data_IF_990307068613
#
_entry.id   IF_990307068613
#
_cell.length_a   1.000
_cell.length_b   1.000
_cell.length_c   1.000
_cell.angle_alpha   90.00
_cell.angle_beta   90.00
_cell.angle_gamma   90.00
#
_symmetry.space_group_name_H-M   'P 1'
#
loop_
_entity.id
_entity.type
_entity.pdbx_description
1 polymer ?
#
# COMPACT_ATOMS: atom_id res chain seq x y z
N UNK A 1 41.79 -53.14 39.35
CA UNK A 1 41.34 -52.90 37.85
C UNK A 1 40.40 -51.95 38.52
N UNK A 2 39.91 -50.43 37.98
CA UNK A 2 38.94 -49.79 37.96
C UNK A 2 39.02 -49.34 36.68
N UNK A 3 37.55 -49.50 36.11
CA UNK A 3 37.24 -49.08 34.97
C UNK A 3 36.39 -47.56 35.09
N UNK A 4 37.42 -46.70 34.49
CA UNK A 4 36.53 -44.83 34.16
C UNK A 4 36.10 -45.27 33.44
N UNK A 5 34.71 -45.02 33.25
CA UNK A 5 33.38 -44.96 32.40
C UNK A 5 33.15 -43.31 32.14
N UNK A 6 34.05 -42.89 30.70
CA UNK A 6 33.59 -41.19 30.09
C UNK A 6 32.25 -41.59 29.83
N UNK A 7 31.33 -40.80 30.50
CA UNK A 7 30.08 -40.65 30.00
C UNK A 7 30.32 -39.17 29.28
N UNK A 8 30.27 -38.66 27.97
CA UNK A 8 29.95 -38.08 26.92
C UNK A 8 28.57 -37.34 26.84
N UNK A 9 28.82 -36.12 27.70
CA UNK A 9 27.63 -35.14 27.75
C UNK A 9 27.80 -34.43 26.20
N UNK A 10 26.67 -34.66 25.32
CA UNK A 10 26.70 -34.16 24.05
C UNK A 10 25.47 -32.69 24.41
N UNK A 11 26.09 -32.08 24.70
CA UNK A 11 24.91 -30.70 24.95
C UNK A 11 24.22 -30.18 23.31
N UNK A 12 23.32 -30.61 22.83
CA UNK A 12 23.26 -30.01 22.06
C UNK A 12 21.92 -28.49 22.05
N UNK A 13 22.95 -28.04 21.44
CA UNK A 13 22.51 -26.39 21.01
C UNK A 13 21.42 -26.37 20.75
N UNK A 14 20.13 -26.34 20.97
CA UNK A 14 19.12 -26.10 19.41
C UNK A 14 19.10 -24.30 19.59
N UNK A 15 19.93 -23.99 18.58
CA UNK A 15 19.67 -22.25 18.09
C UNK A 15 18.12 -22.63 17.92
N UNK A 16 17.60 -22.20 18.88
CA UNK A 16 15.87 -21.34 18.58
C UNK A 16 16.03 -19.99 17.29
N UNK A 17 16.07 -20.41 15.90
CA UNK A 17 16.09 -19.46 15.38
C UNK A 17 14.62 -18.78 15.35
N UNK A 18 15.02 -17.73 16.37
CA UNK A 18 13.49 -16.54 16.48
C UNK A 18 13.23 -16.00 15.27
N UNK A 19 11.69 -16.83 14.30
CA UNK A 19 11.32 -16.35 13.25
C UNK A 19 10.95 -15.31 13.47
N UNK A 20 11.38 -14.15 13.08
CA UNK A 20 10.76 -12.68 12.97
C UNK A 20 9.37 -12.41 12.19
N UNK A 21 8.83 -12.84 13.29
CA UNK A 21 7.05 -12.61 11.90
C UNK A 21 7.26 -11.46 11.70
N UNK A 22 7.10 -11.15 9.92
CA UNK A 22 7.21 -9.99 9.43
C UNK A 22 6.16 -9.72 10.02
N UNK A 23 5.82 -8.26 10.29
CA UNK A 23 4.33 -8.22 10.94
C UNK A 23 3.58 -8.38 9.31
N UNK A 24 2.61 -8.90 9.52
CA UNK A 24 1.94 -8.92 7.97
C UNK A 24 1.33 -7.89 7.53
N UNK A 25 1.63 -7.33 6.18
CA UNK A 25 1.16 -5.58 5.86
C UNK A 25 -0.58 -6.03 5.40
N UNK A 26 -1.12 -5.79 6.45
CA UNK A 26 -2.89 -5.87 6.49
C UNK A 26 -3.34 -4.49 5.27
N UNK A 27 -4.68 -4.98 4.98
CA UNK A 27 -5.35 -3.67 4.17
C UNK A 27 -5.60 -2.36 5.20
N UNK A 28 -5.75 -1.08 4.86
CA UNK A 28 -6.24 -0.37 5.40
C UNK A 28 -7.43 -0.21 5.75
N UNK A 29 -8.29 0.04 7.11
CA UNK A 29 -9.14 0.86 7.67
C UNK A 29 -10.01 -0.74 8.54
N UNK A 30 -8.79 -1.65 9.06
CA UNK A 30 -9.38 -3.02 9.37
C UNK A 30 -9.87 -4.27 8.56
N UNK A 31 -9.70 -3.87 7.09
CA UNK A 31 -10.00 -4.89 6.36
C UNK A 31 -9.17 -6.36 6.29
N UNK A 32 -8.99 -7.31 5.50
CA UNK A 32 -8.02 -8.44 5.62
C UNK A 32 -7.67 -8.76 4.42
N UNK A 33 -6.89 -9.36 3.56
CA UNK A 33 -6.38 -9.91 2.43
C UNK A 33 -7.75 -10.94 2.29
N UNK A 34 -8.52 -10.96 1.34
CA UNK A 34 -9.18 -12.18 1.00
C UNK A 34 -10.61 -12.03 1.73
N UNK A 35 -10.80 -10.67 1.70
CA UNK A 35 -12.24 -10.57 2.38
C UNK A 35 -13.15 -10.11 1.23
N UNK A 36 -14.31 -11.14 1.36
CA UNK A 36 -15.63 -11.20 0.33
C UNK A 36 -16.11 -10.04 -0.04
N UNK A 37 -16.38 -9.55 -1.33
CA UNK A 37 -16.98 -8.20 -1.42
C UNK A 37 -18.21 -8.04 -0.87
N UNK A 38 -19.20 -9.28 -0.22
CA UNK A 38 -20.04 -8.86 0.86
C UNK A 38 -19.45 -8.30 2.35
N UNK A 39 -18.88 -9.10 2.66
CA UNK A 39 -17.99 -8.11 4.14
C UNK A 39 -17.92 -6.91 3.90
N UNK A 40 -16.98 -6.44 2.81
CA UNK A 40 -16.48 -4.70 2.13
C UNK A 40 -17.48 -3.96 2.23
N UNK A 41 -18.43 -4.57 1.65
CA UNK A 41 -20.03 -3.53 1.18
C UNK A 41 -20.40 -3.60 2.96
N UNK A 42 -20.60 -4.53 3.37
CA UNK A 42 -21.45 -4.59 4.94
C UNK A 42 -20.41 -3.02 5.71
N UNK A 43 -19.16 -3.82 5.76
CA UNK A 43 -18.10 -2.88 6.51
C UNK A 43 -17.96 -1.27 6.03
N UNK A 44 -18.14 -0.84 4.62
CA UNK A 44 -18.52 0.41 3.65
C UNK A 44 -19.63 1.07 4.54
N UNK A 45 -21.06 0.02 4.19
CA UNK A 45 -22.10 0.69 4.59
C UNK A 45 -22.32 1.26 6.28
N UNK A 46 -21.77 0.59 7.39
CA UNK A 46 -21.53 0.80 8.52
C UNK A 46 -21.06 1.88 8.81
N UNK A 47 -19.99 2.26 8.13
CA UNK A 47 -18.87 2.88 7.97
C UNK A 47 -19.46 4.27 7.35
N UNK A 48 -20.53 4.63 6.82
CA UNK A 48 -21.01 5.63 6.15
C UNK A 48 -19.94 5.77 4.51
N UNK A 49 -19.67 5.05 3.95
CA UNK A 49 -18.48 5.43 3.18
C UNK A 49 -19.68 5.17 1.84
N UNK A 50 -19.67 5.83 0.90
CA UNK A 50 -20.53 5.85 -0.29
C UNK A 50 -19.76 4.94 -1.74
N UNK A 51 -20.17 3.88 -2.14
CA UNK A 51 -19.58 3.36 -3.15
C UNK A 51 -20.40 4.30 -4.24
N UNK A 52 -19.25 4.88 -5.06
CA UNK A 52 -19.65 5.09 -5.81
C UNK A 52 -19.33 5.06 -7.84
N UNK A 53 -18.83 4.41 -7.63
CA UNK A 53 -18.32 3.20 -9.14
C UNK A 53 -18.44 1.84 -8.73
N UNK A 54 -19.15 0.57 -9.34
CA UNK A 54 -18.33 -0.72 -9.93
C UNK A 54 -18.14 -1.12 -11.17
N UNK A 55 -16.83 -1.20 -11.39
CA UNK A 55 -16.81 -1.63 -12.79
C UNK A 55 -16.01 -3.37 -12.30
N UNK A 56 -15.99 -3.70 -13.82
CA UNK A 56 -15.48 -5.14 -14.05
C UNK A 56 -14.37 -4.99 -15.34
N UNK A 57 -13.37 -5.01 -14.83
CA UNK A 57 -12.24 -4.75 -15.83
C UNK A 57 -11.43 -6.42 -15.66
N UNK A 58 -11.61 -6.78 -16.95
CA UNK A 58 -11.10 -8.49 -17.15
C UNK A 58 -11.79 -9.50 -15.79
N UNK A 59 -10.54 -9.63 -15.35
CA UNK A 59 -11.16 -10.86 -14.20
C UNK A 59 -11.15 -10.12 -12.68
N UNK A 60 -11.22 -8.87 -12.90
CA UNK A 60 -11.11 -7.93 -11.38
C UNK A 60 -12.61 -6.95 -11.40
N UNK A 61 -12.64 -7.25 -10.34
CA UNK A 61 -14.17 -6.24 -10.01
C UNK A 61 -13.68 -5.01 -9.28
N UNK A 62 -13.66 -3.64 -9.61
CA UNK A 62 -13.13 -2.69 -9.06
C UNK A 62 -13.91 -1.64 -8.37
N UNK A 63 -14.06 -1.67 -7.35
CA UNK A 63 -14.83 -0.53 -6.16
C UNK A 63 -14.47 0.88 -6.01
N UNK A 64 -14.53 2.08 -6.82
CA UNK A 64 -14.08 3.49 -5.95
C UNK A 64 -15.57 3.28 -4.94
N UNK A 65 -15.27 4.48 -4.04
CA UNK A 65 -14.89 4.76 -2.84
C UNK A 65 -14.83 5.91 -1.67
N UNK A 66 -16.23 6.44 -1.82
CA UNK A 66 -15.67 7.87 -1.12
C UNK A 66 -16.51 7.83 0.74
N UNK A 67 -15.80 9.46 1.49
CA UNK A 67 -16.40 9.08 2.85
C UNK A 67 -15.92 8.37 3.66
N UNK A 68 -14.88 7.68 3.44
CA UNK A 68 -13.79 7.19 4.30
C UNK A 68 -13.19 8.45 4.52
N UNK A 69 -12.72 8.21 6.41
CA UNK A 69 -12.18 9.40 7.02
C UNK A 69 -10.80 9.55 7.21
N UNK A 70 -10.23 9.95 6.46
CA UNK A 70 -8.65 10.02 6.49
C UNK A 70 -8.23 11.23 5.77
N UNK A 71 -8.01 12.13 6.33
CA UNK A 71 -6.85 13.60 6.03
C UNK A 71 -6.65 13.60 4.84
N UNK A 72 -7.26 14.33 3.90
CA UNK A 72 -6.71 14.50 2.50
C UNK A 72 -7.42 13.52 1.47
N UNK A 73 -7.72 12.48 2.41
CA UNK A 73 -8.40 11.11 1.36
C UNK A 73 -9.05 11.59 0.56
N UNK A 74 -9.13 11.50 -1.16
CA UNK A 74 -10.76 11.56 -1.92
C UNK A 74 -10.98 10.87 -2.19
N UNK A 75 -11.01 8.99 -2.71
CA UNK A 75 -11.26 8.03 -3.04
C UNK A 75 -10.46 6.89 -2.43
N UNK A 76 -10.80 5.61 -2.43
CA UNK A 76 -10.53 4.64 -2.29
C UNK A 76 -10.62 3.49 -3.43
N UNK A 77 -9.74 2.62 -3.65
CA UNK A 77 -10.18 1.83 -5.02
C UNK A 77 -9.92 0.46 -4.38
N UNK A 78 -10.87 -0.35 -4.53
CA UNK A 78 -10.59 -1.84 -3.51
C UNK A 78 -11.09 -2.78 -5.18
N UNK A 79 -9.99 -3.88 -5.23
CA UNK A 79 -10.12 -4.33 -5.64
C UNK A 79 -10.65 -5.77 -5.82
N UNK A 80 -10.94 -6.65 -6.23
CA UNK A 80 -11.67 -7.82 -6.05
C UNK A 80 -10.77 -8.92 -7.40
N UNK A 81 -10.26 -9.81 -6.88
CA UNK A 81 -10.19 -11.04 -7.98
C UNK A 81 -10.88 -12.37 -7.52
N UNK A 82 -11.47 -12.75 -8.45
CA UNK A 82 -12.63 -14.23 -8.07
C UNK A 82 -13.42 -13.85 -6.58
N UNK A 83 -14.00 -12.11 -6.67
CA UNK A 83 -14.68 -11.82 -5.08
C UNK A 83 -14.14 -12.03 -3.87
N UNK A 84 -12.54 -12.03 -3.93
CA UNK A 84 -11.50 -11.91 -2.82
C UNK A 84 -11.15 -10.24 -2.89
N UNK A 85 -10.84 -9.98 -1.82
CA UNK A 85 -10.19 -8.68 -1.79
C UNK A 85 -8.66 -8.65 -1.76
N UNK A 86 -7.92 -8.35 -2.95
CA UNK A 86 -6.25 -8.37 -3.71
C UNK A 86 -6.14 -7.00 -3.64
N UNK A 87 -6.25 -5.58 -3.68
CA UNK A 87 -5.63 -4.63 -3.31
C UNK A 87 -6.34 -3.50 -2.74
N UNK A 88 -5.82 -2.68 -2.42
CA UNK A 88 -6.32 -1.50 -1.96
C UNK A 88 -6.02 -0.05 -2.05
N UNK A 89 -6.00 0.95 -3.00
CA UNK A 89 -5.25 2.15 -3.61
C UNK A 89 -5.85 2.91 -3.10
N UNK A 90 -5.29 3.91 -2.22
CA UNK A 90 -6.04 5.04 -0.95
C UNK A 90 -5.28 6.39 -2.17
N UNK A 91 -6.17 7.14 -2.52
CA UNK A 91 -5.81 8.05 -3.44
C UNK A 91 -6.01 9.80 -2.62
N UNK A 92 -4.71 10.09 -2.49
CA UNK A 92 -5.43 11.69 -1.80
C UNK A 92 -4.91 12.96 -2.69
N UNK A 93 -5.64 14.16 -2.62
CA UNK A 93 -5.77 15.12 -3.15
C UNK A 93 -5.91 16.48 -1.79
N UNK A 94 -5.44 17.48 -2.86
CA UNK A 94 -4.99 18.52 -1.83
C UNK A 94 -5.52 19.84 -2.86
N UNK A 95 -6.67 20.00 -2.90
CA UNK A 95 -6.89 21.16 -4.44
C UNK A 95 -5.85 22.33 -4.00
N UNK A 96 -5.27 23.07 -2.51
CA UNK A 96 -4.96 24.33 -2.14
C UNK A 96 -3.37 24.09 -1.93
N UNK A 97 -2.52 23.12 -2.35
CA UNK A 97 -1.60 23.11 -1.52
C UNK A 97 -0.62 22.91 -3.35
N UNK A 98 0.14 23.53 -2.94
CA UNK A 98 1.75 23.82 -3.70
C UNK A 98 2.46 22.59 -4.20
N UNK A 99 3.08 22.51 -5.07
CA UNK A 99 4.73 21.08 -5.89
C UNK A 99 5.12 20.76 -4.41
N UNK A 100 5.61 21.92 -3.97
CA UNK A 100 6.24 21.55 -2.66
C UNK A 100 5.85 21.08 -0.93
N UNK A 101 4.51 21.64 -0.83
CA UNK A 101 3.72 20.97 -0.18
C UNK A 101 3.71 19.25 -0.42
N UNK A 102 3.35 18.86 -1.99
CA UNK A 102 3.15 17.57 -2.28
C UNK A 102 4.26 17.11 -2.15
N UNK A 103 5.78 17.32 -2.28
CA UNK A 103 7.35 16.24 -2.06
C UNK A 103 7.18 16.55 -0.86
N UNK A 104 6.87 17.11 -0.04
CA UNK A 104 7.37 17.53 1.22
C UNK A 104 6.59 16.07 1.90
N UNK A 105 4.87 16.06 1.57
CA UNK A 105 4.19 15.19 1.77
C UNK A 105 4.27 13.88 1.82
N UNK A 106 4.77 13.47 0.29
CA UNK A 106 5.48 12.15 -0.35
C UNK A 106 6.75 12.18 0.65
N UNK A 107 7.58 13.12 1.18
CA UNK A 107 9.11 12.94 1.74
C UNK A 107 8.50 11.82 2.81
N UNK A 108 7.49 12.41 3.50
CA UNK A 108 6.91 12.05 4.71
C UNK A 108 6.49 10.70 4.93
N UNK A 109 5.45 10.47 4.10
CA UNK A 109 5.02 9.36 4.04
C UNK A 109 6.42 7.99 3.51
N UNK A 110 7.25 8.61 2.47
CA UNK A 110 8.14 7.78 2.02
C UNK A 110 9.34 7.27 3.24
N UNK A 111 9.57 8.32 3.85
CA UNK A 111 10.53 8.08 5.10
C UNK A 111 9.86 7.46 6.30
N UNK A 112 8.25 7.59 6.62
CA UNK A 112 7.46 6.29 7.35
C UNK A 112 7.90 4.95 7.12
N UNK A 113 7.29 4.78 5.68
CA UNK A 113 7.92 3.57 5.41
C UNK A 113 8.84 2.86 5.20
N UNK A 114 10.15 3.63 5.20
CA UNK A 114 11.43 3.48 5.06
C UNK A 114 12.03 2.56 6.72
N UNK A 115 11.46 3.51 7.70
CA UNK A 115 11.68 3.47 8.54
C UNK A 115 10.92 2.08 9.07
N UNK A 116 9.68 1.50 8.42
CA UNK A 116 9.04 0.51 9.55
C UNK A 116 9.27 -0.71 7.99
N UNK A 117 9.16 -0.59 7.18
CA UNK A 117 9.45 -1.59 6.02
C UNK A 117 11.05 -1.76 5.67
N UNK A 118 11.77 -0.83 5.80
CA UNK A 118 12.95 -0.85 5.20
C UNK A 118 13.43 0.27 3.67
N UNK A 119 14.31 0.33 3.70
CA UNK A 119 14.45 1.11 2.31
C UNK A 119 13.82 0.67 0.74
N UNK A 120 12.78 1.95 0.73
CA UNK A 120 11.76 1.49 -0.53
C UNK A 120 12.66 1.67 -1.29
N UNK A 121 12.09 0.52 -2.92
CA UNK A 121 12.65 0.52 -4.17
C UNK A 121 12.35 1.38 -5.36
N UNK A 122 12.87 2.78 -5.67
CA UNK A 122 13.03 3.91 -6.84
C UNK A 122 12.13 2.60 -8.02
N UNK A 123 10.56 3.08 -8.37
CA UNK A 123 10.04 1.77 -9.46
C UNK A 123 9.93 2.94 -10.61
N UNK A 124 9.73 4.15 -10.72
CA UNK A 124 9.57 5.03 -11.52
C UNK A 124 10.15 6.61 -11.07
N UNK A 125 10.56 6.95 -12.14
CA UNK A 125 10.72 8.81 -11.84
C UNK A 125 11.37 9.31 -13.56
N UNK A 126 9.40 9.99 -13.69
CA UNK A 126 9.97 10.62 -15.04
C UNK A 126 8.92 11.70 -15.02
N UNK A 127 9.32 12.53 -15.82
CA UNK A 127 9.20 13.80 -16.50
C UNK A 127 9.04 13.47 -18.13
N UNK A 128 7.68 13.69 -18.30
CA UNK A 128 7.15 14.11 -20.29
C UNK A 128 6.83 15.18 -20.39
N UNK A 129 6.89 16.14 -21.18
CA UNK A 129 6.40 16.91 -21.91
C UNK A 129 5.93 16.87 -23.27
N UNK A 130 4.42 16.54 -23.50
CA UNK A 130 4.05 15.83 -25.01
C UNK A 130 3.23 17.00 -24.82
N UNK A 131 3.63 17.82 -26.10
CA UNK A 131 3.34 18.57 -26.71
C UNK A 131 2.84 20.17 -25.70
N UNK A 132 1.27 20.01 -24.71
CA UNK A 132 0.63 20.95 -24.23
C UNK A 132 0.81 20.85 -22.66
N UNK A 133 0.94 19.03 -22.21
CA UNK A 133 0.64 18.34 -20.95
C UNK A 133 2.12 18.30 -20.45
N UNK A 134 2.78 18.41 -19.59
CA UNK A 134 3.88 18.18 -18.59
C UNK A 134 2.88 17.66 -17.53
N UNK A 135 3.59 15.91 -17.44
CA UNK A 135 3.44 15.34 -16.84
C UNK A 135 4.80 14.81 -15.73
N UNK A 136 4.35 14.73 -14.47
CA UNK A 136 5.61 14.27 -13.73
C UNK A 136 4.75 12.57 -12.97
N UNK A 137 5.65 11.50 -13.00
CA UNK A 137 5.56 10.23 -11.41
C UNK A 137 6.67 10.44 -10.87
N UNK A 138 6.79 10.01 -9.71
CA UNK A 138 7.78 9.28 -9.00
C UNK A 138 7.38 7.95 -8.34
N UNK A 139 7.65 7.12 -8.12
CA UNK A 139 7.27 6.08 -7.06
C UNK A 139 8.28 5.00 -6.57
N UNK A 140 7.86 4.88 -5.30
CA UNK A 140 8.67 3.64 -4.36
C UNK A 140 7.53 2.41 -3.93
N UNK A 141 8.37 1.45 -3.88
CA UNK A 141 7.91 0.03 -3.78
C UNK A 141 8.24 -0.40 -2.46
N UNK A 142 7.35 -1.10 -1.70
CA UNK A 142 8.23 -1.78 -0.84
C UNK A 142 7.51 -3.10 -0.59
N UNK A 143 8.31 -4.56 -0.43
CA UNK A 143 7.54 -6.15 -0.55
C UNK A 143 7.91 -6.28 1.45
N UNK A 144 6.31 -5.95 1.79
CA UNK A 144 6.38 -6.45 3.20
C UNK A 144 5.90 -8.10 3.19
N UNK A 145 6.21 -8.86 3.25
CA UNK A 145 5.76 -10.39 3.49
C UNK A 145 5.52 -10.53 2.07
N UNK A 146 4.27 -10.99 2.05
CA UNK A 146 3.35 -11.50 0.84
C UNK A 146 2.62 -10.22 0.35
N UNK A 147 2.97 -8.82 0.98
CA UNK A 147 2.15 -7.74 0.66
C UNK A 147 2.73 -6.95 -0.37
N UNK A 148 2.89 -6.47 -1.24
CA UNK A 148 3.51 -5.27 -2.03
C UNK A 148 2.77 -3.70 -1.58
N UNK A 149 3.16 -2.79 -1.41
CA UNK A 149 2.88 -1.65 -1.25
C UNK A 149 3.85 -0.81 -2.13
N UNK A 150 3.50 0.82 -2.37
CA UNK A 150 3.59 1.57 -3.58
C UNK A 150 3.06 2.54 -2.88
N UNK A 151 4.06 3.50 -3.26
CA UNK A 151 3.77 5.12 -2.66
C UNK A 151 4.05 6.07 -4.43
N UNK A 152 3.15 7.04 -5.12
CA UNK A 152 3.38 7.28 -6.04
C UNK A 152 2.81 8.74 -5.72
N UNK A 153 3.77 9.56 -6.49
CA UNK A 153 3.15 10.71 -7.03
C UNK A 153 2.89 11.09 -8.46
N UNK A 154 1.81 11.66 -8.44
CA UNK A 154 1.28 11.93 -9.98
C UNK A 154 1.39 13.57 -10.35
N UNK A 155 1.25 14.05 -10.94
CA UNK A 155 0.86 15.33 -11.21
C UNK A 155 1.00 15.68 -12.74
N UNK A 156 -0.25 16.25 -13.69
CA UNK A 156 -0.29 16.49 -14.70
C UNK A 156 -1.10 18.00 -14.75
N UNK A 157 -0.28 19.17 -15.76
CA UNK A 157 -0.13 20.09 -16.15
C UNK A 157 -0.74 20.68 -17.65
N UNK A 158 -1.61 21.24 -17.41
CA UNK A 158 -2.53 21.56 -19.32
C UNK A 158 -2.89 23.22 -19.03
N UNK A 159 -2.21 23.82 -19.68
CA UNK A 159 -2.09 25.30 -19.07
C UNK A 159 -2.63 25.97 -17.78
N UNK A 160 -3.68 26.21 -17.52
CA UNK A 160 -3.78 26.81 -15.93
C UNK A 160 -4.52 25.28 -15.64
N UNK A 161 -4.72 24.31 -16.02
CA UNK A 161 -5.49 22.95 -15.38
C UNK A 161 -4.30 22.66 -14.24
N UNK A 162 -4.53 22.05 -13.58
CA UNK A 162 -3.48 21.17 -12.99
C UNK A 162 -4.23 20.19 -11.87
N UNK A 163 -3.45 19.01 -11.88
CA UNK A 163 -3.81 17.81 -11.25
C UNK A 163 -2.88 17.53 -10.60
N UNK A 164 -3.20 17.15 -9.43
CA UNK A 164 -2.04 16.68 -8.19
C UNK A 164 -2.54 15.09 -7.52
N UNK A 165 -2.20 13.92 -7.30
CA UNK A 165 -2.35 13.49 -6.34
C UNK A 165 -1.16 12.87 -5.88
N UNK A 166 -1.70 12.28 -4.10
CA UNK A 166 -0.43 11.25 -3.96
C UNK A 166 -1.11 9.22 -3.59
N UNK A 167 -0.72 8.46 -3.87
CA UNK A 167 -1.60 7.65 -4.00
C UNK A 167 -0.68 6.30 -3.11
N UNK A 168 -1.56 5.35 -2.48
CA UNK A 168 -0.74 4.62 -1.74
C UNK A 168 -1.05 3.44 -2.16
N UNK A 169 -0.85 2.33 -2.71
CA UNK A 169 -1.33 1.00 -3.30
C UNK A 169 -1.02 -0.06 -2.29
N UNK A 170 -1.64 -0.96 -2.05
CA UNK A 170 -1.90 -1.78 -1.11
C UNK A 170 -2.03 -3.51 -2.08
N UNK A 171 -1.10 -4.28 -2.07
CA UNK A 171 -1.72 -5.63 -3.07
C UNK A 171 -1.28 -6.66 -2.28
N UNK A 172 -2.17 -7.67 -2.17
CA UNK A 172 -1.97 -8.53 -1.91
C UNK A 172 -1.09 -9.80 -3.19
N UNK A 173 -0.05 -10.29 -2.83
CA UNK A 173 0.97 -11.06 -3.95
C UNK A 173 0.37 -12.36 -4.43
#
# INVERSE_FOLDING_TARGET
MRRFLLTSVIALFLCAAQAYSVDELLPPFGFRWNDSMAHVDSVLHGAKAKITSREKKENRDVWTVEGLIHPGLKRTLFTFKQRALVAVELQYEYSDWSVERYNQRMGEIRKYFDEKYGTGKLVSRSRDTDTDVIQTLVGYQWMVGATMLELFYFSAQHGPLLYRTITVDYKAM
#
